data_IF_994283393688
#
_entry.id   IF_994283393688
#
_cell.length_a   1.000
_cell.length_b   1.000
_cell.length_c   1.000
_cell.angle_alpha   90.00
_cell.angle_beta   90.00
_cell.angle_gamma   90.00
#
_symmetry.space_group_name_H-M   'P 1'
#
loop_
_entity.id
_entity.type
_entity.pdbx_description
1 polymer ?
#
# COMPACT_ATOMS: atom_id res chain seq x y z
N UNK A 1 -2.98 9.50 -22.61
CA UNK A 1 -2.12 8.63 -23.94
C UNK A 1 -2.31 6.96 -23.39
N UNK A 2 -1.46 6.27 -22.46
CA UNK A 2 -2.65 4.71 -22.44
C UNK A 2 -4.05 4.70 -22.60
N UNK A 3 -4.92 5.58 -22.57
CA UNK A 3 -6.35 4.79 -22.57
C UNK A 3 -7.29 5.30 -24.31
N UNK A 4 -5.62 6.08 -24.95
CA UNK A 4 -6.43 6.32 -25.94
C UNK A 4 -5.53 4.84 -26.91
N UNK A 5 -4.36 4.63 -26.60
CA UNK A 5 -4.19 3.51 -27.34
C UNK A 5 -5.31 2.05 -26.86
N UNK A 6 -5.60 1.69 -25.64
CA UNK A 6 -6.50 0.65 -25.08
C UNK A 6 -8.27 0.67 -26.22
N UNK A 7 -8.29 2.06 -26.03
CA UNK A 7 -9.69 2.27 -26.98
C UNK A 7 -9.16 2.15 -28.00
N UNK A 8 -8.41 2.09 -29.23
CA UNK A 8 -8.01 1.68 -30.74
C UNK A 8 -7.43 0.29 -30.52
N UNK A 9 -7.13 0.04 -29.56
CA UNK A 9 -7.00 -1.97 -29.35
C UNK A 9 -8.48 -2.72 -29.63
N UNK A 10 -9.34 -1.99 -28.62
CA UNK A 10 -10.57 -2.68 -28.61
C UNK A 10 -11.32 -2.30 -29.28
N UNK A 11 -10.98 -1.00 -30.28
CA UNK A 11 -12.05 -0.72 -31.64
C UNK A 11 -11.25 -1.57 -32.34
N UNK A 12 -9.84 -2.11 -32.80
CA UNK A 12 -9.73 -3.05 -34.19
C UNK A 12 -10.37 -4.55 -33.52
N UNK A 13 -10.48 -4.47 -31.99
CA UNK A 13 -10.60 -6.22 -31.90
C UNK A 13 -11.62 -6.30 -32.25
N UNK A 14 -13.00 -5.02 -31.64
CA UNK A 14 -14.44 -5.49 -32.20
C UNK A 14 -14.70 -5.18 -33.55
N UNK A 15 -13.83 -4.86 -34.61
CA UNK A 15 -13.98 -4.85 -36.20
C UNK A 15 -13.01 -6.20 -36.45
N UNK A 16 -12.71 -6.47 -35.98
CA UNK A 16 -11.95 -8.12 -36.44
C UNK A 16 -12.77 -9.15 -35.97
N UNK A 17 -13.52 -8.77 -34.89
CA UNK A 17 -14.79 -10.21 -34.49
C UNK A 17 -15.90 -10.21 -35.27
N UNK A 18 -16.62 -8.73 -35.43
CA UNK A 18 -17.85 -8.19 -36.13
C UNK A 18 -17.67 -8.87 -37.54
N UNK A 19 -16.15 -8.38 -38.33
CA UNK A 19 -16.39 -7.97 -40.20
C UNK A 19 -15.46 -9.09 -40.53
N UNK A 20 -14.45 -9.97 -39.77
CA UNK A 20 -13.93 -10.87 -39.80
C UNK A 20 -12.45 -10.32 -40.66
N UNK A 21 -11.57 -11.03 -40.94
CA UNK A 21 -10.04 -11.07 -41.56
C UNK A 21 -10.48 -11.09 -43.05
N UNK A 22 -11.07 -9.66 -43.34
CA UNK A 22 -10.38 -9.89 -45.02
C UNK A 22 -12.06 -9.46 -46.19
N UNK A 23 -12.54 -8.37 -45.94
CA UNK A 23 -14.00 -8.19 -46.84
C UNK A 23 -12.81 -7.12 -48.02
N UNK A 24 -13.07 -8.60 -48.83
CA UNK A 24 -12.53 -7.64 -50.58
C UNK A 24 -14.07 -7.73 -50.88
N UNK A 25 -14.29 -6.53 -51.44
CA UNK A 25 -15.90 -6.81 -52.25
C UNK A 25 -15.73 -7.13 -53.66
N UNK A 26 -16.88 -7.88 -53.65
CA UNK A 26 -17.24 -8.86 -54.97
C UNK A 26 -17.38 -7.60 -56.03
N UNK A 27 -15.70 -7.35 -57.04
CA UNK A 27 -15.52 -6.95 -57.93
C UNK A 27 -14.42 -6.15 -58.25
N UNK A 28 -13.72 -6.28 -57.14
CA UNK A 28 -12.38 -5.85 -56.62
C UNK A 28 -11.40 -6.12 -58.15
N UNK A 29 -11.09 -4.88 -58.73
CA UNK A 29 -9.55 -5.65 -59.75
C UNK A 29 -8.54 -4.80 -59.57
N UNK A 30 -7.02 -5.08 -59.79
CA UNK A 30 -5.62 -4.19 -59.36
C UNK A 30 -5.92 -3.24 -60.28
N UNK A 31 -5.67 -1.84 -60.04
CA UNK A 31 -5.18 -0.83 -61.33
C UNK A 31 -3.80 -1.30 -62.00
N UNK A 32 -4.05 -2.05 -63.46
CA UNK A 32 -3.34 -1.98 -64.30
C UNK A 32 -2.03 -0.55 -64.19
N UNK A 33 -1.01 -1.00 -63.89
CA UNK A 33 0.28 -0.02 -64.53
C UNK A 33 1.31 -1.02 -65.36
N UNK A 34 1.45 -1.23 -66.56
CA UNK A 34 2.29 -1.81 -67.23
C UNK A 34 3.62 -1.23 -66.47
N UNK A 35 4.93 -1.99 -67.38
CA UNK A 35 5.43 -1.59 -68.71
C UNK A 35 6.23 -3.05 -68.57
N UNK A 36 5.96 -3.75 -69.45
CA UNK A 36 6.34 -5.70 -70.00
C UNK A 36 7.60 -6.24 -69.12
N UNK A 37 7.06 -7.13 -68.11
CA UNK A 37 7.24 -8.18 -67.78
C UNK A 37 8.42 -8.24 -66.50
N UNK A 38 7.69 -8.15 -65.29
CA UNK A 38 7.66 -8.33 -64.05
C UNK A 38 7.21 -9.78 -63.33
N UNK A 39 7.38 -10.89 -63.71
CA UNK A 39 6.88 -11.96 -63.22
C UNK A 39 7.27 -12.19 -61.62
N UNK A 40 5.94 -11.11 -61.18
CA UNK A 40 6.06 -11.51 -59.40
C UNK A 40 5.83 -12.91 -59.56
N UNK A 41 6.37 -13.77 -59.01
CA UNK A 41 6.44 -14.87 -58.04
C UNK A 41 5.68 -14.71 -56.89
N UNK A 42 4.46 -14.88 -57.21
CA UNK A 42 3.42 -15.45 -55.72
C UNK A 42 3.99 -16.22 -55.44
N UNK A 43 4.85 -17.13 -55.55
CA UNK A 43 4.64 -18.96 -54.37
C UNK A 43 5.55 -18.69 -53.46
N UNK A 44 6.42 -17.60 -52.74
CA UNK A 44 7.40 -16.87 -52.11
C UNK A 44 6.50 -16.84 -50.98
N UNK A 45 5.19 -15.89 -50.83
CA UNK A 45 4.66 -15.62 -50.30
C UNK A 45 3.70 -16.83 -49.42
N UNK A 46 3.38 -17.94 -50.15
CA UNK A 46 2.76 -19.32 -49.80
C UNK A 46 3.17 -20.14 -48.80
N UNK A 47 4.66 -19.46 -47.98
CA UNK A 47 5.65 -20.27 -47.19
C UNK A 47 5.45 -20.49 -46.01
N UNK A 48 4.91 -19.27 -45.68
CA UNK A 48 4.84 -18.55 -43.97
C UNK A 48 3.86 -18.62 -43.91
N UNK A 49 2.80 -20.48 -42.49
CA UNK A 49 1.80 -20.38 -42.23
C UNK A 49 1.78 -18.63 -41.53
N UNK A 50 1.05 -17.95 -42.13
CA UNK A 50 0.42 -16.52 -41.01
C UNK A 50 0.00 -17.27 -40.05
N UNK A 51 0.85 -16.75 -39.14
CA UNK A 51 0.52 -17.18 -37.37
C UNK A 51 -0.82 -17.15 -37.22
N UNK A 52 -2.20 -17.91 -37.89
CA UNK A 52 -3.50 -18.24 -37.47
C UNK A 52 -3.51 -17.93 -35.77
N UNK A 53 -3.34 -16.62 -34.94
CA UNK A 53 -4.07 -17.20 -33.82
C UNK A 53 -5.16 -17.40 -33.57
N UNK A 54 -5.20 -18.92 -33.19
CA UNK A 54 -6.68 -19.24 -33.26
C UNK A 54 -7.17 -18.80 -31.65
N UNK A 55 -8.13 -17.47 -32.57
CA UNK A 55 -9.08 -17.07 -31.24
C UNK A 55 -10.06 -18.23 -30.89
N UNK A 56 -9.72 -18.94 -29.86
CA UNK A 56 -10.11 -19.95 -29.44
C UNK A 56 -11.06 -19.70 -28.18
N UNK A 57 -12.19 -20.08 -28.07
CA UNK A 57 -13.30 -19.50 -26.51
C UNK A 57 -12.50 -19.71 -25.83
N UNK A 58 -11.29 -20.58 -25.50
CA UNK A 58 -10.35 -20.35 -24.16
C UNK A 58 -9.73 -19.33 -24.50
N UNK A 59 -8.87 -18.18 -25.65
CA UNK A 59 -8.05 -17.52 -25.51
C UNK A 59 -8.95 -16.24 -25.08
N UNK A 60 -9.81 -15.83 -25.77
CA UNK A 60 -11.53 -15.01 -25.15
C UNK A 60 -11.80 -14.75 -24.02
N UNK A 61 -11.98 -16.01 -23.54
CA UNK A 61 -12.23 -16.19 -21.77
C UNK A 61 -11.02 -15.70 -21.29
N UNK A 62 -9.65 -16.08 -21.56
CA UNK A 62 -8.32 -15.88 -20.54
C UNK A 62 -8.44 -13.98 -21.05
N UNK A 63 -8.53 -13.44 -22.41
CA UNK A 63 -8.77 -12.18 -22.22
C UNK A 63 -9.47 -11.15 -21.41
N UNK A 64 -10.72 -11.79 -21.15
CA UNK A 64 -12.08 -11.50 -20.13
C UNK A 64 -11.32 -11.38 -19.19
N UNK A 65 -10.89 -12.67 -18.66
CA UNK A 65 -10.32 -12.88 -17.30
C UNK A 65 -8.98 -11.66 -17.02
N UNK A 66 -8.02 -11.72 -17.68
CA UNK A 66 -7.08 -10.56 -17.62
C UNK A 66 -7.77 -9.08 -17.55
N UNK A 67 -8.69 -9.16 -18.97
CA UNK A 67 -9.05 -7.58 -17.97
C UNK A 67 -10.04 -7.60 -17.00
N UNK A 68 -10.47 -8.40 -16.50
CA UNK A 68 -10.95 -8.49 -15.07
C UNK A 68 -10.58 -8.29 -14.18
N UNK A 69 -9.20 -8.81 -14.00
CA UNK A 69 -8.22 -8.91 -12.88
C UNK A 69 -7.72 -7.74 -13.10
N UNK A 70 -7.20 -7.04 -14.43
CA UNK A 70 -6.43 -5.97 -14.13
C UNK A 70 -7.39 -4.39 -13.96
N UNK A 71 -8.85 -4.64 -14.28
CA UNK A 71 -10.21 -3.40 -13.71
C UNK A 71 -9.90 -3.68 -12.02
N UNK A 72 -9.85 -5.03 -11.59
CA UNK A 72 -10.10 -5.17 -10.15
C UNK A 72 -9.01 -4.45 -9.62
N UNK A 73 -7.85 -4.72 -10.09
CA UNK A 73 -6.45 -4.34 -9.00
C UNK A 73 -6.62 -3.02 -9.24
N UNK A 74 -7.06 -2.16 -10.16
CA UNK A 74 -6.66 -0.90 -10.24
C UNK A 74 -7.61 -0.46 -9.78
N UNK A 75 -8.95 -1.01 -9.44
CA UNK A 75 -9.60 -0.60 -8.04
C UNK A 75 -9.34 -0.42 -6.87
N UNK A 76 -9.30 -2.10 -6.54
CA UNK A 76 -8.33 -1.94 -5.40
C UNK A 76 -7.23 -1.12 -5.05
N UNK A 77 -6.05 -0.89 -5.91
CA UNK A 77 -4.89 0.16 -5.41
C UNK A 77 -5.51 1.51 -5.33
N UNK A 78 -7.17 1.69 -6.07
CA UNK A 78 -7.22 3.21 -5.60
C UNK A 78 -8.13 3.54 -4.48
N UNK A 79 -8.83 2.31 -4.28
CA UNK A 79 -9.87 2.48 -3.05
C UNK A 79 -8.42 2.43 -1.68
N UNK A 80 -7.41 1.68 -1.68
CA UNK A 80 -6.11 1.80 -0.64
C UNK A 80 -5.61 2.67 -0.29
N UNK A 81 -5.75 3.57 -1.97
CA UNK A 81 -4.98 4.94 -1.53
C UNK A 81 -5.84 6.28 -1.54
N UNK A 82 -7.44 6.17 -1.41
CA UNK A 82 -7.99 6.79 -0.67
C UNK A 82 -8.06 6.94 0.43
N UNK A 83 -8.48 5.94 1.21
CA UNK A 83 -8.29 5.29 2.29
C UNK A 83 -6.84 6.16 3.39
N UNK A 84 -5.91 5.49 2.51
CA UNK A 84 -4.38 5.99 3.30
C UNK A 84 -4.22 7.47 3.00
N UNK A 85 -4.96 8.33 1.92
CA UNK A 85 -5.12 9.32 2.00
C UNK A 85 -6.16 10.15 2.95
N UNK A 86 -6.90 9.69 3.15
CA UNK A 86 -8.01 10.24 4.30
C UNK A 86 -7.34 10.28 5.66
N UNK A 87 -6.86 8.79 6.21
CA UNK A 87 -6.62 8.47 7.20
C UNK A 87 -5.41 9.37 7.80
N UNK A 88 -4.55 10.14 6.65
CA UNK A 88 -3.33 11.32 7.10
C UNK A 88 -4.13 12.37 7.08
N UNK A 89 -5.22 13.33 6.94
CA UNK A 89 -5.75 14.19 6.85
C UNK A 89 -6.23 14.47 7.98
N UNK A 90 -6.57 13.37 9.34
CA UNK A 90 -7.91 13.28 10.68
C UNK A 90 -6.77 13.79 11.41
N UNK A 91 -5.49 13.35 11.25
CA UNK A 91 -4.26 13.88 12.37
C UNK A 91 -4.08 14.81 13.36
N UNK A 92 -4.06 16.23 11.91
CA UNK A 92 -2.84 17.44 12.22
C UNK A 92 -4.62 18.13 12.88
N UNK A 93 -5.24 17.84 13.44
CA UNK A 93 -6.33 18.36 14.60
C UNK A 93 -5.14 18.95 16.14
N UNK A 94 -4.37 19.56 15.63
CA UNK A 94 -3.45 20.06 16.99
C UNK A 94 -2.87 21.47 16.61
N UNK A 95 -3.08 22.75 17.45
CA UNK A 95 -3.06 23.93 17.13
C UNK A 95 -1.83 24.64 16.62
N UNK A 96 -1.10 23.45 15.89
CA UNK A 96 0.26 23.92 14.85
C UNK A 96 0.00 23.68 13.25
N UNK A 97 -0.20 24.29 12.83
CA UNK A 97 -0.43 23.86 11.26
C UNK A 97 1.17 23.69 10.59
N UNK A 98 1.10 22.30 10.51
CA UNK A 98 2.07 21.48 9.76
C UNK A 98 2.31 22.31 8.32
N UNK A 99 3.36 22.57 8.08
CA UNK A 99 3.52 23.04 7.03
C UNK A 99 4.53 21.85 6.55
N UNK A 100 4.22 21.13 4.90
CA UNK A 100 4.92 19.81 4.53
C UNK A 100 6.21 20.47 3.66
N UNK A 101 6.91 19.83 4.18
CA UNK A 101 8.94 20.56 3.70
C UNK A 101 8.68 20.33 2.30
N UNK A 102 8.41 19.31 1.47
CA UNK A 102 8.36 18.77 0.03
C UNK A 102 7.25 19.88 -0.41
N UNK A 103 6.42 20.34 -0.04
CA UNK A 103 5.47 21.25 -0.66
C UNK A 103 6.16 22.76 -0.91
N UNK A 104 6.60 22.85 -2.63
CA UNK A 104 7.73 24.24 -2.72
C UNK A 104 6.53 25.43 -3.05
N UNK A 105 4.85 24.78 -2.73
CA UNK A 105 4.42 26.14 -2.85
C UNK A 105 3.27 26.41 -4.40
N UNK A 106 4.26 25.73 -5.13
CA UNK A 106 3.48 25.29 -6.23
C UNK A 106 3.41 23.87 -6.96
N UNK A 107 1.70 23.68 -7.25
CA UNK A 107 2.10 21.50 -7.39
C UNK A 107 3.06 21.85 -9.24
N UNK A 108 3.32 22.74 -9.70
CA UNK A 108 4.03 22.53 -11.08
C UNK A 108 5.44 22.45 -11.13
N UNK A 109 6.27 22.81 -9.77
CA UNK A 109 7.59 22.60 -9.63
C UNK A 109 7.65 21.13 -8.57
N UNK A 110 6.37 20.82 -7.90
CA UNK A 110 6.61 19.08 -7.50
C UNK A 110 6.78 18.35 -8.73
N UNK A 111 5.73 18.24 -9.46
CA UNK A 111 5.71 17.76 -10.53
C UNK A 111 7.03 17.66 -11.79
N UNK A 112 7.92 19.09 -11.97
CA UNK A 112 8.69 18.79 -12.81
C UNK A 112 10.07 17.93 -12.01
N UNK A 113 10.11 17.99 -10.91
CA UNK A 113 11.07 16.87 -10.27
C UNK A 113 10.79 15.36 -10.45
N UNK A 114 9.65 14.97 -10.85
CA UNK A 114 9.52 13.35 -11.08
C UNK A 114 9.37 13.11 -12.53
N UNK A 115 8.66 14.24 -13.34
CA UNK A 115 8.67 14.38 -14.86
C UNK A 115 9.31 15.20 -15.43
N UNK A 116 10.35 14.90 -15.74
CA UNK A 116 11.85 14.83 -16.36
C UNK A 116 11.26 14.75 -17.97
N UNK A 117 11.59 15.36 -19.03
CA UNK A 117 11.83 14.64 -20.67
C UNK A 117 12.88 13.94 -20.59
N UNK A 118 14.44 14.10 -19.51
CA UNK A 118 15.56 12.72 -20.05
C UNK A 118 14.65 11.73 -19.21
N UNK A 119 13.95 11.58 -18.65
CA UNK A 119 13.36 10.19 -17.80
C UNK A 119 13.80 10.20 -16.48
N UNK A 120 15.06 11.12 -16.35
CA UNK A 120 15.78 10.80 -15.00
C UNK A 120 15.67 12.09 -13.81
N UNK A 121 14.90 11.28 -12.60
CA UNK A 121 14.52 12.47 -11.64
C UNK A 121 15.32 13.40 -11.28
N UNK A 122 14.94 14.94 -10.69
CA UNK A 122 16.26 15.71 -10.56
C UNK A 122 16.69 15.47 -9.32
N UNK A 123 17.63 15.27 -8.99
CA UNK A 123 18.22 14.97 -7.42
C UNK A 123 19.38 13.74 -7.13
N UNK A 124 19.96 13.62 -6.36
CA UNK A 124 21.11 13.05 -6.11
C UNK A 124 20.40 11.46 -5.19
N UNK A 125 19.33 11.32 -5.09
CA UNK A 125 18.55 10.83 -4.59
C UNK A 125 18.40 10.83 -2.58
N UNK A 126 19.42 11.83 -2.21
CA UNK A 126 20.48 11.72 -0.70
C UNK A 126 19.13 12.91 -0.55
N UNK A 127 19.66 13.74 -1.25
CA UNK A 127 19.01 15.23 -0.62
C UNK A 127 17.81 15.86 -1.43
N UNK A 128 16.91 16.30 -1.03
CA UNK A 128 15.39 16.63 -1.62
C UNK A 128 15.79 18.17 -1.35
N UNK A 129 15.31 18.73 -2.78
CA UNK A 129 15.30 19.83 -2.21
C UNK A 129 13.48 20.46 -1.59
N UNK A 130 13.65 21.43 -0.58
CA UNK A 130 12.82 21.39 0.44
C UNK A 130 12.42 22.96 0.30
N UNK A 131 10.94 23.34 1.30
CA UNK A 131 10.68 24.49 0.92
C UNK A 131 11.66 25.50 1.66
N UNK A 132 11.60 26.99 1.59
CA UNK A 132 12.38 27.55 2.42
C UNK A 132 11.89 27.83 3.73
N UNK A 133 12.63 27.68 4.94
CA UNK A 133 12.29 27.69 6.76
C UNK A 133 12.21 26.51 6.65
N UNK A 134 12.36 25.51 5.95
CA UNK A 134 12.69 23.63 6.17
C UNK A 134 14.17 23.66 6.05
N UNK A 135 14.02 22.55 6.91
CA UNK A 135 14.98 21.81 7.25
C UNK A 135 15.12 20.19 6.43
N UNK A 136 16.08 19.28 6.10
CA UNK A 136 15.92 18.15 5.17
C UNK A 136 15.48 16.90 5.80
N UNK A 137 15.64 16.95 7.32
CA UNK A 137 15.18 16.41 8.60
C UNK A 137 13.53 16.77 9.13
N UNK A 138 13.11 17.95 8.79
CA UNK A 138 11.73 18.36 9.16
C UNK A 138 10.62 17.33 9.26
N UNK A 139 10.53 16.15 8.01
CA UNK A 139 9.58 15.28 8.44
C UNK A 139 9.79 14.21 9.32
N UNK A 140 11.14 14.05 9.35
CA UNK A 140 11.50 12.95 10.08
C UNK A 140 11.19 13.55 11.50
N UNK A 141 11.56 14.82 11.68
CA UNK A 141 11.42 14.94 13.59
C UNK A 141 9.88 15.14 13.85
N UNK A 142 9.49 15.09 13.07
CA UNK A 142 7.72 15.11 13.18
C UNK A 142 7.51 13.71 13.02
N UNK A 143 7.69 12.97 12.34
CA UNK A 143 7.41 11.73 12.47
C UNK A 143 7.86 11.15 13.91
N UNK A 144 9.03 11.59 14.78
CA UNK A 144 9.53 11.19 15.82
C UNK A 144 8.47 12.01 16.90
N UNK A 145 8.19 13.43 16.52
CA UNK A 145 7.10 13.74 17.40
C UNK A 145 5.66 12.76 17.58
N UNK A 146 5.57 12.79 16.59
CA UNK A 146 4.03 11.86 16.27
C UNK A 146 4.63 10.19 17.07
N UNK A 147 5.74 9.70 17.21
CA UNK A 147 6.03 8.64 17.60
C UNK A 147 5.76 9.03 19.42
N UNK A 148 6.33 9.62 19.33
CA UNK A 148 6.20 10.03 21.05
C UNK A 148 4.85 10.28 21.42
N UNK A 149 3.81 11.08 20.95
CA UNK A 149 2.93 11.34 21.56
C UNK A 149 1.75 9.51 21.31
N UNK A 150 2.41 9.00 20.71
CA UNK A 150 1.52 7.74 20.40
C UNK A 150 2.24 6.94 21.40
N UNK A 151 3.33 6.83 22.04
CA UNK A 151 3.88 6.48 23.03
C UNK A 151 3.26 6.90 24.53
N UNK A 152 3.13 7.99 24.82
CA UNK A 152 2.09 8.12 25.78
C UNK A 152 0.71 8.05 25.80
N UNK A 153 0.36 7.67 24.83
CA UNK A 153 -1.09 7.07 24.60
C UNK A 153 -1.05 6.14 24.93
N UNK A 154 0.09 5.21 25.18
CA UNK A 154 0.02 3.92 25.37
C UNK A 154 -0.43 3.40 26.50
N UNK A 155 -1.44 2.24 26.87
CA UNK A 155 -2.35 2.16 28.00
C UNK A 155 -1.68 1.19 28.57
N UNK A 156 -1.30 0.43 29.88
CA UNK A 156 -0.67 -0.33 30.88
C UNK A 156 -1.90 -1.33 31.04
N UNK A 157 -1.82 -2.87 30.61
CA UNK A 157 -2.24 -4.01 30.60
C UNK A 157 -1.66 -4.95 31.67
N UNK A 158 -2.31 -5.72 32.39
CA UNK A 158 -1.79 -7.05 33.16
C UNK A 158 -2.58 -7.72 32.66
N UNK A 159 -1.31 -8.79 32.75
CA UNK A 159 -2.22 -10.62 31.63
C UNK A 159 -2.76 -11.26 32.73
N UNK A 160 -3.93 -11.53 32.30
CA UNK A 160 -4.64 -12.27 33.36
C UNK A 160 -4.90 -13.66 32.66
N UNK A 161 -4.00 -13.92 32.09
CA UNK A 161 -4.47 -15.83 31.24
C UNK A 161 -3.13 -15.85 30.10
N UNK A 162 -2.53 -16.83 30.33
CA UNK A 162 -1.36 -17.29 29.56
C UNK A 162 -1.55 -17.56 28.09
N UNK A 163 -0.97 -17.47 26.83
CA UNK A 163 -1.29 -17.49 25.59
C UNK A 163 0.45 -17.03 24.74
N UNK A 164 0.11 -18.56 24.12
CA UNK A 164 1.58 -19.26 23.37
C UNK A 164 1.93 -18.34 22.48
N UNK A 165 1.37 -16.79 21.52
CA UNK A 165 1.89 -16.28 20.23
C UNK A 165 1.32 -17.36 19.01
N UNK A 166 0.18 -18.41 19.46
CA UNK A 166 -0.22 -18.69 18.25
C UNK A 166 -1.18 -18.33 17.54
N UNK A 167 -0.95 -18.12 15.90
CA UNK A 167 -2.15 -17.50 15.12
C UNK A 167 -3.46 -17.36 15.32
N UNK A 168 -3.72 -18.45 15.76
CA UNK A 168 -5.88 -18.76 15.87
C UNK A 168 -5.77 -19.61 17.16
N UNK A 169 -6.23 -18.83 18.11
CA UNK A 169 -6.22 -19.12 19.30
C UNK A 169 -8.03 -19.75 19.41
N UNK A 170 -8.16 -20.96 19.32
CA UNK A 170 -9.51 -21.36 19.25
C UNK A 170 -9.74 -21.28 20.44
N UNK A 171 -8.80 -21.71 21.79
CA UNK A 171 -9.07 -21.53 22.86
C UNK A 171 -9.07 -20.26 23.75
N UNK A 172 -9.46 -19.32 22.95
CA UNK A 172 -9.51 -17.90 23.68
C UNK A 172 -10.65 -17.62 22.92
N UNK A 173 -11.72 -18.06 22.08
CA UNK A 173 -13.06 -18.05 21.67
C UNK A 173 -13.11 -17.78 20.32
N UNK A 174 -14.24 -18.32 20.35
CA UNK A 174 -14.68 -18.02 18.25
C UNK A 174 -14.38 -16.87 17.40
N UNK A 175 -14.83 -15.86 18.32
CA UNK A 175 -14.76 -14.18 17.76
C UNK A 175 -13.66 -14.18 17.72
N UNK A 176 -12.74 -14.26 18.41
CA UNK A 176 -10.98 -14.47 18.42
C UNK A 176 -10.55 -14.97 16.91
N UNK A 177 -11.00 -16.06 17.11
CA UNK A 177 -10.49 -17.19 16.04
C UNK A 177 -10.53 -16.03 14.58
N UNK A 178 -12.18 -15.94 13.89
CA UNK A 178 -12.49 -15.37 12.81
C UNK A 178 -12.11 -14.09 12.94
N UNK A 179 -11.63 -13.21 13.86
CA UNK A 179 -11.11 -11.89 13.97
C UNK A 179 -9.55 -11.66 13.66
N UNK A 180 -8.95 -12.99 13.51
CA UNK A 180 -7.36 -12.20 14.06
C UNK A 180 -7.06 -11.75 12.55
N UNK A 181 -6.09 -10.82 12.75
CA UNK A 181 -5.34 -9.87 12.05
C UNK A 181 -4.81 -10.78 11.31
N UNK A 182 -5.26 -10.24 9.83
CA UNK A 182 -4.34 -11.03 8.86
C UNK A 182 -2.48 -10.31 8.37
N UNK A 183 -2.12 -9.82 9.00
CA UNK A 183 -1.29 -8.84 8.84
C UNK A 183 0.12 -9.60 9.46
N UNK A 184 1.54 -9.68 8.49
CA UNK A 184 2.46 -9.95 8.89
C UNK A 184 3.16 -9.52 10.04
N UNK A 185 2.22 -8.66 10.69
CA UNK A 185 2.80 -8.17 12.68
C UNK A 185 3.31 -9.63 13.49
N UNK A 186 3.94 -9.86 14.17
CA UNK A 186 4.21 -10.64 14.99
C UNK A 186 3.23 -10.80 16.52
N UNK A 187 3.22 -12.18 16.87
CA UNK A 187 2.71 -12.55 17.93
C UNK A 187 3.14 -12.35 19.00
N UNK A 188 2.93 -12.42 20.18
CA UNK A 188 3.59 -11.78 21.20
C UNK A 188 3.05 -12.95 22.43
N UNK A 189 4.18 -14.14 22.58
CA UNK A 189 3.76 -14.79 23.92
C UNK A 189 3.44 -14.26 25.08
N UNK A 190 2.46 -14.16 25.96
CA UNK A 190 2.17 -13.88 27.33
C UNK A 190 2.28 -14.77 28.58
N UNK A 191 2.25 -14.22 29.61
CA UNK A 191 2.59 -14.65 31.24
C UNK A 191 1.95 -14.40 31.91
N UNK A 192 1.06 -15.29 32.86
CA UNK A 192 0.23 -14.25 33.96
C UNK A 192 1.17 -13.82 35.03
N UNK A 193 0.44 -12.43 34.94
CA UNK A 193 1.39 -11.77 36.33
C UNK A 193 1.99 -10.34 35.34
N UNK A 194 2.25 -10.60 33.75
CA UNK A 194 3.09 -9.56 32.97
C UNK A 194 2.71 -8.64 32.87
N UNK A 195 3.08 -7.12 32.54
CA UNK A 195 2.57 -5.86 32.37
C UNK A 195 3.05 -6.16 30.83
N UNK A 196 2.12 -4.95 29.77
CA UNK A 196 2.26 -4.99 28.17
C UNK A 196 1.52 -3.41 27.93
N UNK A 197 2.13 -2.73 27.02
CA UNK A 197 1.94 -1.42 27.02
C UNK A 197 1.26 -1.72 25.46
N UNK A 198 -0.38 -0.95 25.40
CA UNK A 198 -0.91 -1.17 24.18
C UNK A 198 -0.78 0.03 23.62
N UNK A 199 -0.60 -0.30 22.21
CA UNK A 199 -1.23 1.03 21.29
C UNK A 199 -1.95 0.78 20.68
N UNK A 200 -2.27 -0.08 19.72
CA UNK A 200 -3.37 -0.41 19.16
C UNK A 200 -4.29 -1.47 19.06
N UNK A 201 -5.92 -0.93 19.19
CA UNK A 201 -6.55 -2.18 19.41
C UNK A 201 -7.67 -2.09 18.34
N UNK A 202 -7.51 -3.27 18.08
CA UNK A 202 -9.37 -3.62 17.37
C UNK A 202 -10.29 -4.14 18.31
N UNK A 203 -11.31 -4.70 17.92
CA UNK A 203 -12.26 -4.78 18.99
C UNK A 203 -12.00 -6.26 20.10
N UNK A 204 -11.24 -7.16 19.29
CA UNK A 204 -10.89 -8.88 20.40
C UNK A 204 -9.45 -8.45 20.08
N UNK A 205 -8.48 -7.94 20.03
CA UNK A 205 -6.94 -7.74 19.50
C UNK A 205 -6.06 -6.81 19.94
N UNK A 206 -5.34 -6.75 20.46
CA UNK A 206 -4.52 -5.79 21.12
C UNK A 206 -3.28 -5.72 20.08
N UNK A 207 -2.51 -4.55 20.00
CA UNK A 207 -1.42 -4.56 19.70
C UNK A 207 -0.44 -4.16 20.95
N UNK A 208 0.93 -4.39 21.30
CA UNK A 208 1.69 -3.71 22.31
C UNK A 208 2.90 -4.27 22.33
N UNK A 209 3.18 -3.62 23.07
CA UNK A 209 5.18 -4.12 23.48
C UNK A 209 4.72 -4.43 24.82
N UNK A 210 5.87 -5.49 25.12
CA UNK A 210 5.71 -6.20 26.67
C UNK A 210 7.16 -5.73 27.68
N UNK A 211 6.84 -5.20 28.42
CA UNK A 211 7.19 -4.26 29.75
C UNK A 211 8.47 -5.50 29.84
N UNK A 212 9.49 -5.43 29.75
CA UNK A 212 11.12 -6.43 30.21
C UNK A 212 11.43 -5.20 31.28
N UNK A 213 11.40 -5.83 32.10
CA UNK A 213 12.36 -4.74 33.16
C UNK A 213 14.02 -4.62 32.87
N UNK A 214 14.09 -3.40 33.52
CA UNK A 214 15.27 -2.43 32.41
C UNK A 214 16.78 -2.81 32.69
N UNK A 215 16.78 -4.16 33.35
CA UNK A 215 17.82 -5.50 33.74
C UNK A 215 18.65 -5.71 32.56
N UNK A 216 18.22 -5.11 31.05
CA UNK A 216 19.22 -5.99 29.79
C UNK A 216 19.27 -5.05 29.02
N UNK A 217 19.77 -4.81 29.20
CA UNK A 217 21.18 -4.47 27.64
C UNK A 217 20.41 -3.54 26.97
N UNK A 218 20.71 -2.08 26.36
CA UNK A 218 20.66 -1.76 24.94
C UNK A 218 21.34 -2.28 24.02
N UNK A 219 20.15 -3.15 23.42
CA UNK A 219 20.39 -3.47 22.19
C UNK A 219 19.36 -5.35 22.02
N UNK A 220 18.48 -5.07 23.22
CA UNK A 220 17.53 -6.30 23.14
C UNK A 220 16.57 -5.50 22.33
N UNK A 221 16.27 -6.41 21.40
CA UNK A 221 15.16 -6.37 20.37
C UNK A 221 13.47 -6.26 21.02
N UNK A 222 12.76 -5.17 21.44
CA UNK A 222 11.58 -5.06 22.08
C UNK A 222 10.71 -6.40 21.66
N UNK A 223 10.32 -6.64 22.40
CA UNK A 223 9.36 -7.62 21.62
C UNK A 223 7.77 -6.77 21.36
N UNK A 224 7.42 -7.14 20.15
CA UNK A 224 5.96 -6.28 19.58
C UNK A 224 5.01 -7.18 19.35
N UNK A 225 3.95 -7.38 19.66
CA UNK A 225 2.78 -7.91 18.46
C UNK A 225 1.76 -7.99 18.76
N UNK A 226 0.75 -8.79 18.25
CA UNK A 226 -0.89 -8.61 18.85
C UNK A 226 -1.18 -9.96 19.74
N UNK A 227 -1.69 -9.45 20.74
CA UNK A 227 -2.47 -10.45 21.46
C UNK A 227 -4.04 -10.23 21.36
N UNK A 228 -4.58 -11.55 22.10
CA UNK A 228 -6.11 -11.37 22.20
C UNK A 228 -6.76 -10.45 23.47
N UNK A 229 -7.47 -9.19 23.29
CA UNK A 229 -7.81 -8.65 24.37
C UNK A 229 -8.73 -9.45 25.34
N UNK A 230 -9.22 -10.75 25.59
CA UNK A 230 -9.47 -11.26 26.89
C UNK A 230 -8.47 -12.21 27.94
N UNK A 231 -7.11 -11.62 27.17
CA UNK A 231 -6.07 -12.30 28.06
C UNK A 231 -5.31 -11.53 28.76
N UNK A 232 -5.87 -9.76 28.71
CA UNK A 232 -5.54 -8.82 29.06
C UNK A 232 -5.99 -7.92 30.07
N UNK A 233 -5.67 -7.37 31.30
CA UNK A 233 -6.67 -6.54 32.07
C UNK A 233 -6.65 -5.02 32.00
N UNK A 234 -7.17 -3.98 31.87
CA UNK A 234 -6.47 -2.73 31.69
C UNK A 234 -6.29 -2.56 33.14
N UNK A 235 -4.96 -1.91 33.49
CA UNK A 235 -5.07 -1.17 34.76
C UNK A 235 -5.77 0.05 35.25
N UNK A 236 -6.23 0.41 35.66
CA UNK A 236 -6.56 1.43 36.48
C UNK A 236 -5.44 2.34 36.38
N UNK A 237 -5.32 2.88 35.39
CA UNK A 237 -3.68 4.04 35.91
C UNK A 237 -4.18 4.83 37.01
N UNK A 238 -3.79 4.84 38.33
CA UNK A 238 -2.85 5.66 38.51
C UNK A 238 -3.41 7.25 38.78
N UNK A 239 -4.04 7.44 39.38
CA UNK A 239 -3.82 9.48 39.84
C UNK A 239 -2.55 9.59 40.53
N UNK A 240 -1.75 8.62 40.57
CA UNK A 240 -0.74 8.61 42.04
C UNK A 240 0.53 9.65 40.97
N UNK A 241 0.96 8.65 39.67
CA UNK A 241 1.82 9.39 39.19
C UNK A 241 2.42 10.48 38.21
N UNK A 242 1.20 11.19 38.21
CA UNK A 242 0.60 12.42 37.87
C UNK A 242 1.27 13.57 39.06
N UNK A 243 0.53 13.47 40.42
CA UNK A 243 0.58 13.97 41.34
C UNK A 243 2.26 14.05 42.20
N UNK A 244 3.24 12.63 41.63
CA UNK A 244 4.60 12.53 41.98
C UNK A 244 5.17 13.53 41.03
N UNK A 245 5.04 13.83 40.12
CA UNK A 245 5.71 14.65 39.28
C UNK A 245 5.53 16.09 39.04
N UNK A 246 4.30 16.46 39.36
CA UNK A 246 4.00 17.70 40.47
C UNK A 246 4.34 17.86 41.25
N UNK A 247 4.35 17.34 42.31
CA UNK A 247 4.80 17.42 43.95
C UNK A 247 6.80 17.71 43.48
N UNK A 248 7.56 17.21 43.14
CA UNK A 248 9.32 17.53 42.60
C UNK A 248 9.03 18.70 41.60
N UNK A 249 8.27 19.20 41.12
CA UNK A 249 8.35 20.42 40.27
C UNK A 249 8.38 21.45 41.56
N UNK A 250 7.64 21.58 42.61
CA UNK A 250 7.15 22.47 43.78
C UNK A 250 8.28 22.78 44.69
N UNK A 251 9.00 21.85 44.37
CA UNK A 251 9.99 21.70 45.13
C UNK A 251 11.51 21.96 45.27
N UNK A 252 11.63 22.59 43.81
CA UNK A 252 13.07 23.35 43.40
C UNK A 252 12.95 24.67 43.04
#
# INVERSE_FOLDING_TARGET
MLINWTVMILYNYFNAMFVGPGFVPLGWKPLSFGWNTVKIDMSAARRDPLPIIPFGLAAFAATLFALGLALGTTIAVGMLFFIQAKDRIQYYQLDEVFVFPYDMGSRWKNFKQVFTWSGVPEGDGLEWPVREGCHQYSLTIEQLKQKADKRVRSVRYKVIEDYSGACCPLNKGIKTFFTSPCTEEPRIPLQKGEFILATRGLRYWLYGDKILDDSFIEGVSRIRGWFPRNCVEKCPCDAETEQALEGEKKNR
#
